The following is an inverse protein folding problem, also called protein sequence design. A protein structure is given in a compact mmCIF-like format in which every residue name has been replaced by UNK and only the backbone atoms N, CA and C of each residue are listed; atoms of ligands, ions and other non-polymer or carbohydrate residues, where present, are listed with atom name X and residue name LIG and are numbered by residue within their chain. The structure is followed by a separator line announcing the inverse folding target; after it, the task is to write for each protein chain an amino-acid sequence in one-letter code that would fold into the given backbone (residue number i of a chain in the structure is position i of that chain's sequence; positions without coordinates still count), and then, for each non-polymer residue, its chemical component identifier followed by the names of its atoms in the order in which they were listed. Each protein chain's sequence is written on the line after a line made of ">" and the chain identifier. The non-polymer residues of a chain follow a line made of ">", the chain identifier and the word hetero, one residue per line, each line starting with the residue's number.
data_IF_911495782835
#
_entry.id   IF_911495782835
#
_cell.length_a   1.000
_cell.length_b   1.000
_cell.length_c   1.000
_cell.angle_alpha   90.00
_cell.angle_beta   90.00
_cell.angle_gamma   90.00
#
_symmetry.space_group_name_H-M   'P 1'
#
loop_
_entity.id
_entity.type
_entity.pdbx_description
1 polymer ?
#
# COMPACT_ATOMS: atom_id res chain seq x y z
N UNK A 1 -12.29 -0.48 -4.21
CA UNK A 1 -11.94 -1.43 -3.10
C UNK A 1 -10.66 -2.44 -3.49
N UNK A 2 -9.40 -2.02 -3.09
CA UNK A 2 -8.13 -2.65 -3.32
C UNK A 2 -8.79 -4.30 -2.68
N UNK A 3 -8.28 -5.19 -3.64
CA UNK A 3 -8.77 -6.60 -3.27
C UNK A 3 -7.25 -7.34 -3.60
N UNK A 4 -7.22 -7.50 -2.62
CA UNK A 4 -6.36 -9.12 -2.08
C UNK A 4 -6.73 -10.34 -2.93
N UNK A 5 -5.86 -10.96 -2.71
CA UNK A 5 -6.20 -12.72 -3.38
C UNK A 5 -6.38 -12.83 -4.95
N UNK A 6 -6.18 -11.49 -5.88
CA UNK A 6 -6.28 -11.68 -7.52
C UNK A 6 -5.21 -13.20 -7.86
N UNK A 7 -6.42 -14.00 -8.40
CA UNK A 7 -5.79 -15.13 -9.54
C UNK A 7 -5.14 -14.24 -10.62
N UNK A 8 -3.63 -15.09 -10.50
CA UNK A 8 -2.99 -14.89 -11.68
C UNK A 8 -2.18 -16.40 -11.68
N UNK A 9 -1.22 -15.54 -13.14
CA UNK A 9 0.11 -16.91 -13.14
C UNK A 9 1.10 -16.02 -12.80
N UNK A 10 1.96 -17.16 -12.24
CA UNK A 10 3.41 -16.68 -12.45
C UNK A 10 4.28 -16.91 -13.82
N UNK A 11 5.62 -16.16 -13.98
CA UNK A 11 6.18 -15.98 -14.92
C UNK A 11 6.51 -17.65 -15.61
N UNK A 12 6.45 -18.60 -14.64
CA UNK A 12 6.52 -20.11 -14.73
C UNK A 12 4.95 -20.76 -15.30
N UNK A 13 4.15 -19.80 -15.29
CA UNK A 13 2.56 -20.71 -15.64
C UNK A 13 1.79 -21.27 -14.63
N UNK A 14 1.89 -21.43 -13.79
CA UNK A 14 1.58 -22.04 -12.30
C UNK A 14 0.88 -20.97 -11.75
N UNK A 15 -0.78 -21.28 -11.28
CA UNK A 15 -1.32 -20.53 -10.84
C UNK A 15 -1.61 -19.70 -9.51
N UNK A 16 -1.50 -18.52 -9.00
CA UNK A 16 -0.77 -18.15 -7.82
C UNK A 16 -2.40 -17.05 -7.59
N UNK A 17 -2.14 -16.50 -6.43
CA UNK A 17 -2.68 -15.50 -5.70
C UNK A 17 -1.81 -14.39 -5.49
N UNK A 18 -2.42 -12.97 -5.32
CA UNK A 18 -1.74 -11.93 -4.82
C UNK A 18 -1.69 -12.13 -3.37
N UNK A 19 -1.37 -11.12 -2.50
CA UNK A 19 -1.65 -11.75 -1.04
C UNK A 19 -2.96 -11.38 -0.54
N UNK A 20 -3.37 -11.55 0.31
CA UNK A 20 -4.58 -11.41 1.31
C UNK A 20 -4.41 -10.12 1.54
N UNK A 21 -5.19 -9.03 1.42
CA UNK A 21 -5.24 -7.75 2.22
C UNK A 21 -6.35 -7.49 3.02
N UNK A 22 -5.68 -7.88 4.11
CA UNK A 22 -6.66 -7.55 5.44
C UNK A 22 -7.25 -6.90 5.75
N UNK A 23 -6.79 -5.23 5.83
CA UNK A 23 -7.18 -3.89 5.59
C UNK A 23 -5.87 -2.52 5.27
N UNK A 24 -6.91 -1.90 4.28
CA UNK A 24 -5.95 -0.91 3.72
C UNK A 24 -5.92 0.12 4.92
N UNK A 25 -7.14 0.50 5.36
CA UNK A 25 -7.70 1.86 6.06
C UNK A 25 -6.70 2.18 6.68
N UNK A 26 -5.92 1.41 7.71
CA UNK A 26 -4.78 1.57 8.94
C UNK A 26 -3.72 2.13 7.79
N UNK A 27 -2.69 1.34 7.03
CA UNK A 27 -2.02 1.68 5.93
C UNK A 27 -1.99 2.72 5.56
N UNK A 28 -3.16 3.36 4.57
CA UNK A 28 -3.51 4.49 4.36
C UNK A 28 -3.60 5.97 5.45
N UNK A 29 -4.12 5.47 6.21
CA UNK A 29 -3.96 6.11 7.43
C UNK A 29 -2.44 6.72 7.97
N UNK A 30 -2.26 6.09 8.16
CA UNK A 30 -0.40 5.85 8.41
C UNK A 30 0.37 6.57 7.47
N UNK A 31 0.31 6.52 6.05
CA UNK A 31 0.83 6.55 4.63
C UNK A 31 0.52 8.41 4.67
N UNK A 32 -0.90 8.94 4.65
CA UNK A 32 -1.12 10.29 5.01
C UNK A 32 -0.73 10.82 6.28
N UNK A 33 -0.10 10.45 7.56
CA UNK A 33 0.27 11.14 8.31
C UNK A 33 1.59 11.31 8.14
N UNK A 34 2.35 10.41 7.75
CA UNK A 34 3.64 10.37 7.05
C UNK A 34 3.87 11.46 5.77
N UNK A 35 3.06 11.45 4.96
CA UNK A 35 3.40 12.74 3.99
C UNK A 35 3.33 13.82 4.05
N UNK A 36 1.99 14.16 5.52
CA UNK A 36 1.48 15.53 6.09
C UNK A 36 3.00 15.81 7.11
N UNK A 37 3.62 14.70 7.83
CA UNK A 37 4.96 14.86 8.53
C UNK A 37 6.26 15.37 7.88
N UNK A 38 6.27 14.77 6.78
CA UNK A 38 7.12 15.26 5.67
C UNK A 38 6.82 16.63 4.98
N UNK A 39 5.97 17.33 4.76
CA UNK A 39 5.37 18.62 4.15
C UNK A 39 5.48 19.48 5.26
N UNK A 40 5.24 19.05 6.37
CA UNK A 40 5.56 19.84 7.88
C UNK A 40 7.28 20.06 7.29
N UNK A 41 8.20 19.26 7.87
CA UNK A 41 9.04 19.04 7.93
C UNK A 41 10.13 20.07 7.01
N UNK A 42 9.41 20.12 5.61
CA UNK A 42 9.75 20.62 4.22
C UNK A 42 9.79 22.04 4.34
N UNK A 43 8.73 22.01 5.03
CA UNK A 43 8.15 23.65 5.21
C UNK A 43 9.26 24.95 6.19
N UNK A 44 9.04 23.50 7.47
CA UNK A 44 10.35 24.04 8.24
C UNK A 44 11.71 24.54 8.06
N UNK A 45 12.15 23.49 7.24
CA UNK A 45 13.41 23.56 6.94
C UNK A 45 13.99 24.75 5.78
N UNK A 46 12.67 25.76 5.16
CA UNK A 46 12.75 26.74 3.93
C UNK A 46 13.50 27.68 4.60
#
# INVERSE_FOLDING_TARGET
>A
MIKGGLPGKSATGKNTRTRAVNGIDGDIKLNRALWLIADEFKIRMK
#
